data_IF_412613814692
#
_entry.id   IF_412613814692
#
_cell.length_a   1.000
_cell.length_b   1.000
_cell.length_c   1.000
_cell.angle_alpha   90.00
_cell.angle_beta   90.00
_cell.angle_gamma   90.00
#
_symmetry.space_group_name_H-M   'P 1'
#
loop_
_entity.id
_entity.type
_entity.pdbx_description
1 polymer ?
#
# COMPACT_ATOMS: atom_id res chain seq x y z
N UNK A 1 -39.52 -12.34 -49.29
CA UNK A 1 -39.16 -11.00 -48.85
C UNK A 1 -38.14 -11.02 -48.65
N UNK A 2 -37.83 -10.58 -50.29
CA UNK A 2 -36.05 -10.46 -50.52
C UNK A 2 -35.63 -9.15 -49.97
N UNK A 3 -34.41 -9.03 -49.43
CA UNK A 3 -33.59 -8.26 -48.90
C UNK A 3 -32.40 -7.82 -49.81
N UNK A 4 -32.77 -6.35 -50.06
CA UNK A 4 -31.52 -6.00 -51.19
C UNK A 4 -30.21 -6.14 -50.80
N UNK A 5 -29.26 -6.49 -50.89
CA UNK A 5 -27.70 -6.90 -51.52
C UNK A 5 -27.35 -5.10 -51.11
N UNK A 6 -26.80 -4.45 -49.99
CA UNK A 6 -25.93 -3.29 -50.20
C UNK A 6 -24.29 -3.21 -50.84
N UNK A 7 -24.25 -3.05 -52.30
CA UNK A 7 -22.82 -3.31 -52.31
C UNK A 7 -22.16 -2.10 -52.66
N UNK A 8 -20.99 -1.30 -52.14
CA UNK A 8 -19.85 -0.71 -52.80
C UNK A 8 -20.44 0.79 -52.43
N UNK A 9 -19.85 0.75 -51.28
CA UNK A 9 -19.73 2.55 -50.75
C UNK A 9 -18.08 2.39 -50.26
N UNK A 10 -17.51 1.13 -50.47
CA UNK A 10 -15.58 1.39 -49.82
C UNK A 10 -14.88 1.58 -50.54
N UNK A 11 -14.78 1.24 -52.26
CA UNK A 11 -14.29 1.50 -53.35
C UNK A 11 -14.18 2.90 -53.88
N UNK A 12 -15.47 3.97 -53.91
CA UNK A 12 -15.24 5.14 -53.80
C UNK A 12 -14.42 6.35 -52.88
N UNK A 13 -15.06 5.57 -51.55
CA UNK A 13 -13.63 6.41 -50.27
C UNK A 13 -12.44 6.12 -50.89
N UNK A 14 -11.93 4.51 -51.20
CA UNK A 14 -10.30 4.72 -50.96
C UNK A 14 -9.46 4.87 -52.56
N UNK A 15 -10.69 5.43 -53.62
CA UNK A 15 -9.94 6.63 -55.03
C UNK A 15 -9.65 7.88 -54.04
N UNK A 16 -10.79 8.55 -53.38
CA UNK A 16 -10.93 10.07 -52.55
C UNK A 16 -9.82 9.69 -51.79
N UNK A 17 -9.24 8.77 -50.94
CA UNK A 17 -8.16 9.20 -50.14
C UNK A 17 -6.74 8.99 -50.79
N UNK A 18 -6.61 8.24 -51.80
CA UNK A 18 -5.35 8.11 -52.42
C UNK A 18 -5.14 9.56 -53.35
N UNK A 19 -6.26 10.31 -53.54
CA UNK A 19 -5.94 11.47 -54.28
C UNK A 19 -5.58 12.66 -52.98
N UNK A 20 -5.95 12.48 -52.03
CA UNK A 20 -5.74 13.21 -50.76
C UNK A 20 -4.03 13.60 -50.16
N UNK A 21 -3.88 12.30 -50.26
CA UNK A 21 -2.37 11.84 -49.86
C UNK A 21 -1.75 12.18 -51.00
N UNK A 22 -1.96 11.53 -52.14
CA UNK A 22 -0.70 12.11 -53.28
C UNK A 22 -0.40 13.36 -53.42
N UNK A 23 -1.62 14.31 -52.93
CA UNK A 23 -1.68 15.81 -52.75
C UNK A 23 -0.88 16.47 -51.73
N UNK A 24 -1.37 16.17 -50.80
CA UNK A 24 -0.46 16.41 -49.01
C UNK A 24 1.00 16.24 -49.50
N UNK A 25 1.53 14.95 -49.89
CA UNK A 25 2.75 14.40 -50.03
C UNK A 25 3.36 15.31 -51.49
N UNK A 26 2.64 15.79 -52.86
CA UNK A 26 3.03 16.80 -53.43
C UNK A 26 3.26 18.41 -52.67
N UNK A 27 2.68 18.80 -51.92
CA UNK A 27 2.97 19.74 -51.14
C UNK A 27 3.83 19.58 -50.24
N UNK A 28 3.70 18.09 -49.29
CA UNK A 28 4.84 18.16 -48.40
C UNK A 28 6.81 17.81 -48.98
N UNK A 29 6.08 17.52 -50.20
CA UNK A 29 7.65 17.32 -50.91
C UNK A 29 8.44 18.77 -51.50
N UNK A 30 7.95 19.70 -51.64
CA UNK A 30 8.25 21.15 -51.84
C UNK A 30 8.87 21.61 -53.08
N UNK A 31 8.39 20.99 -53.80
CA UNK A 31 8.16 20.91 -55.84
C UNK A 31 7.23 22.07 -55.84
N UNK A 32 8.62 23.38 -55.55
CA UNK A 32 7.38 24.39 -56.42
C UNK A 32 7.16 24.19 -57.69
N UNK A 33 5.93 24.51 -58.42
CA UNK A 33 5.37 24.40 -59.83
C UNK A 33 5.92 25.93 -60.33
N UNK A 34 6.94 25.16 -61.40
CA UNK A 34 7.89 26.14 -61.75
C UNK A 34 7.30 26.82 -62.86
N UNK A 35 6.55 28.10 -62.30
CA UNK A 35 6.38 29.12 -63.22
C UNK A 35 7.00 29.85 -64.12
N UNK A 36 6.50 28.99 -65.57
CA UNK A 36 7.93 29.57 -66.83
C UNK A 36 8.26 30.93 -66.43
N UNK A 37 8.99 31.62 -66.10
CA UNK A 37 9.32 32.96 -66.33
C UNK A 37 10.92 32.77 -66.97
N UNK A 38 10.43 33.14 -68.68
CA UNK A 38 11.71 33.31 -69.17
C UNK A 38 12.26 34.82 -68.92
N UNK A 39 14.19 34.52 -68.77
CA UNK A 39 15.00 35.89 -68.82
C UNK A 39 16.05 35.85 -67.75
N UNK A 40 17.05 35.55 -68.26
CA UNK A 40 18.43 35.68 -67.59
C UNK A 40 18.74 34.45 -66.48
N UNK A 41 20.43 34.33 -67.37
CA UNK A 41 20.32 33.46 -67.02
C UNK A 41 22.12 32.82 -66.31
N UNK A 42 22.38 33.66 -65.23
CA UNK A 42 23.29 33.55 -64.70
C UNK A 42 23.44 33.58 -63.38
N UNK A 43 22.14 33.39 -62.64
CA UNK A 43 22.47 32.98 -61.58
C UNK A 43 21.75 31.66 -60.76
N UNK A 44 21.77 30.96 -61.21
CA UNK A 44 21.02 30.09 -60.99
C UNK A 44 21.63 28.52 -60.40
N UNK A 45 23.00 28.60 -60.44
CA UNK A 45 23.83 27.15 -59.89
C UNK A 45 23.94 27.65 -58.03
N UNK A 46 23.72 28.65 -58.03
CA UNK A 46 23.51 29.04 -56.19
C UNK A 46 22.42 28.57 -55.41
N UNK A 47 21.43 28.54 -56.51
CA UNK A 47 19.91 27.82 -55.94
C UNK A 47 20.07 26.64 -55.84
N UNK A 48 20.94 25.68 -55.86
CA UNK A 48 20.20 23.85 -55.94
C UNK A 48 20.56 23.69 -54.48
N UNK A 49 21.81 24.50 -53.53
CA UNK A 49 22.15 23.98 -52.75
C UNK A 49 20.95 24.12 -51.15
N UNK A 50 20.07 25.15 -51.45
CA UNK A 50 19.43 25.53 -50.10
C UNK A 50 18.04 24.24 -49.89
N UNK A 51 17.36 23.35 -51.08
CA UNK A 51 16.30 22.71 -50.98
C UNK A 51 16.76 21.31 -50.53
N UNK A 52 17.80 21.15 -49.83
CA UNK A 52 17.82 20.22 -48.46
C UNK A 52 17.89 19.72 -47.00
N UNK A 53 18.07 21.96 -46.67
CA UNK A 53 18.39 22.53 -45.37
C UNK A 53 17.08 21.95 -44.59
N UNK A 54 16.09 22.56 -45.29
CA UNK A 54 14.73 22.38 -44.27
C UNK A 54 14.44 20.75 -44.10
N UNK A 55 15.09 19.82 -44.96
CA UNK A 55 14.97 18.45 -44.70
C UNK A 55 15.54 17.85 -43.40
N UNK A 56 16.88 18.75 -43.57
CA UNK A 56 17.86 18.29 -42.16
C UNK A 56 17.61 18.60 -41.21
N UNK A 57 16.80 20.15 -41.09
CA UNK A 57 16.19 20.62 -39.80
C UNK A 57 15.38 20.08 -38.84
N UNK A 58 14.14 19.29 -40.49
CA UNK A 58 12.98 18.94 -39.54
C UNK A 58 13.93 17.18 -39.27
N UNK A 59 14.73 16.81 -39.60
CA UNK A 59 15.03 15.39 -39.69
C UNK A 59 15.50 15.13 -37.93
N UNK A 60 16.19 16.69 -37.75
CA UNK A 60 16.67 16.73 -36.38
C UNK A 60 15.60 17.03 -35.25
N UNK A 61 14.71 17.69 -35.71
CA UNK A 61 13.72 18.18 -34.42
C UNK A 61 12.49 16.56 -34.40
N UNK A 62 12.32 15.87 -35.38
CA UNK A 62 11.64 14.70 -35.17
C UNK A 62 11.64 14.04 -34.28
N UNK A 63 13.27 13.42 -33.77
CA UNK A 63 13.11 12.16 -32.75
C UNK A 63 12.92 13.26 -31.56
N UNK A 64 13.48 14.24 -31.23
CA UNK A 64 12.83 15.45 -29.96
C UNK A 64 11.36 15.18 -30.00
N UNK A 65 10.73 15.83 -30.86
CA UNK A 65 9.31 15.57 -30.90
C UNK A 65 8.32 14.07 -30.56
N UNK A 66 9.10 13.38 -31.18
CA UNK A 66 8.57 11.91 -30.54
C UNK A 66 9.23 11.34 -29.28
N UNK A 67 10.12 11.89 -28.67
CA UNK A 67 10.66 11.38 -27.20
C UNK A 67 9.92 11.74 -26.25
N UNK A 68 9.55 13.68 -26.77
CA UNK A 68 8.34 14.33 -25.74
C UNK A 68 6.68 13.63 -25.76
N UNK A 69 6.08 13.32 -27.22
CA UNK A 69 4.94 12.45 -27.21
C UNK A 69 5.02 11.19 -26.45
N UNK A 70 6.14 10.41 -26.53
CA UNK A 70 5.75 9.58 -25.62
C UNK A 70 6.16 9.65 -24.36
N UNK A 71 6.61 10.82 -24.04
CA UNK A 71 6.71 10.89 -22.34
C UNK A 71 5.28 11.33 -22.11
N UNK A 72 4.66 12.17 -22.71
CA UNK A 72 3.29 12.52 -22.42
C UNK A 72 2.15 11.56 -22.26
N UNK A 73 2.62 10.74 -23.20
CA UNK A 73 1.53 9.54 -23.16
C UNK A 73 2.09 8.61 -21.87
N UNK A 74 3.19 8.21 -21.86
CA UNK A 74 3.62 7.43 -20.51
C UNK A 74 3.34 8.47 -18.85
N UNK A 75 3.59 9.60 -18.92
CA UNK A 75 2.62 10.13 -17.65
C UNK A 75 1.41 10.19 -17.82
N UNK A 76 0.57 10.15 -18.84
CA UNK A 76 -0.42 9.93 -18.89
C UNK A 76 -1.16 8.61 -18.30
N UNK A 77 -0.67 7.41 -18.52
CA UNK A 77 -0.31 6.01 -18.27
C UNK A 77 0.11 5.90 -16.57
N UNK A 78 0.85 6.75 -16.42
CA UNK A 78 0.89 6.75 -15.30
C UNK A 78 -0.08 7.08 -14.00
N UNK A 79 -0.42 8.26 -14.16
CA UNK A 79 -1.52 9.05 -13.62
C UNK A 79 -2.93 8.50 -13.97
N UNK A 80 -3.07 7.67 -15.18
CA UNK A 80 -4.37 7.16 -15.26
C UNK A 80 -4.02 5.91 -13.84
N UNK A 81 -3.02 4.97 -13.71
CA UNK A 81 -2.58 4.16 -12.56
C UNK A 81 -3.09 4.77 -11.43
N UNK A 82 -2.40 5.85 -11.23
CA UNK A 82 -2.30 6.24 -9.85
C UNK A 82 -4.20 6.71 -9.25
N UNK A 83 -4.92 7.32 -10.30
CA UNK A 83 -6.52 7.36 -10.45
C UNK A 83 -7.22 6.27 -9.62
N UNK A 84 -6.69 5.16 -10.42
CA UNK A 84 -7.33 3.89 -10.12
C UNK A 84 -6.82 3.55 -9.25
N UNK A 85 -5.60 3.73 -8.46
CA UNK A 85 -5.55 2.53 -7.50
C UNK A 85 -5.94 3.69 -6.23
N UNK A 86 -6.05 4.66 -6.42
CA UNK A 86 -6.07 5.91 -4.88
C UNK A 86 -7.70 5.49 -5.14
N UNK A 87 -8.65 5.70 -6.27
CA UNK A 87 -10.06 5.41 -6.13
C UNK A 87 -10.74 3.61 -5.51
N UNK A 88 -9.56 2.90 -5.86
CA UNK A 88 -9.46 1.35 -4.84
C UNK A 88 -9.33 1.13 -3.77
N UNK A 89 -8.70 1.88 -3.35
CA UNK A 89 -8.08 2.37 -1.94
C UNK A 89 -9.02 2.88 -0.88
N UNK A 90 -9.54 4.04 -1.82
CA UNK A 90 -10.73 4.25 -0.81
C UNK A 90 -11.66 3.86 -0.75
N UNK A 91 -12.21 2.92 -1.76
CA UNK A 91 -13.00 2.05 -1.78
C UNK A 91 -13.66 0.68 -0.75
N UNK A 92 -11.87 0.34 -0.41
CA UNK A 92 -11.43 -0.84 0.30
C UNK A 92 -11.96 -0.58 1.66
N UNK A 93 -11.17 1.16 2.00
CA UNK A 93 -11.11 1.62 3.60
C UNK A 93 -12.55 2.21 3.68
N UNK A 94 -13.25 2.28 2.75
CA UNK A 94 -15.19 2.59 3.06
C UNK A 94 -15.29 1.34 3.10
N UNK A 95 -14.85 0.34 1.74
CA UNK A 95 -16.11 -1.08 2.75
C UNK A 95 -15.50 -1.52 3.98
N UNK A 96 -14.33 -1.96 4.27
CA UNK A 96 -14.19 -1.80 5.83
C UNK A 96 -14.51 -1.16 6.87
N UNK A 97 -14.60 0.08 6.69
CA UNK A 97 -15.67 1.07 7.88
C UNK A 97 -16.55 1.03 8.11
N UNK A 98 -17.64 -0.25 7.07
CA UNK A 98 -19.23 -0.37 7.33
C UNK A 98 -19.15 -2.19 7.78
N UNK A 99 -17.91 -2.58 7.65
CA UNK A 99 -17.74 -4.18 8.46
C UNK A 99 -18.05 -3.65 10.20
N UNK A 100 -18.83 -4.53 10.71
CA UNK A 100 -19.34 -5.20 12.25
C UNK A 100 -19.93 -5.81 12.60
N UNK A 101 -19.99 -6.56 14.14
CA UNK A 101 -20.23 -7.69 14.76
C UNK A 101 -19.35 -8.72 13.77
N UNK A 102 -19.68 -10.23 13.62
CA UNK A 102 -18.49 -11.03 12.89
C UNK A 102 -17.59 -10.47 12.12
N UNK A 103 -17.90 -9.59 11.65
CA UNK A 103 -17.48 -8.98 10.23
C UNK A 103 -16.26 -7.45 10.70
N UNK A 104 -15.97 -7.47 12.01
CA UNK A 104 -15.38 -6.34 12.76
C UNK A 104 -14.01 -7.04 13.00
N UNK A 105 -12.63 -6.35 12.56
CA UNK A 105 -11.62 -6.90 12.60
C UNK A 105 -11.09 -7.86 14.21
N UNK A 106 -12.12 -6.84 15.24
CA UNK A 106 -11.85 -7.66 16.53
C UNK A 106 -12.40 -9.16 16.35
N UNK A 107 -13.21 -9.56 15.40
CA UNK A 107 -13.56 -11.02 15.20
C UNK A 107 -13.04 -11.66 14.35
N UNK A 108 -11.31 -11.63 14.16
CA UNK A 108 -10.96 -12.47 13.11
C UNK A 108 -10.23 -13.44 13.76
N UNK A 109 -9.99 -14.21 12.66
CA UNK A 109 -8.80 -15.48 13.02
C UNK A 109 -7.24 -15.06 13.14
N UNK A 110 -6.96 -14.56 14.20
CA UNK A 110 -5.38 -14.32 14.02
C UNK A 110 -4.29 -15.31 13.74
N UNK A 111 -4.78 -16.55 13.42
CA UNK A 111 -4.03 -17.94 12.62
C UNK A 111 -3.81 -17.61 11.19
N UNK A 112 -5.02 -16.39 10.61
CA UNK A 112 -4.93 -16.10 9.09
C UNK A 112 -4.03 -14.67 9.14
N UNK A 113 -4.20 -14.20 9.84
CA UNK A 113 -3.18 -12.71 9.81
C UNK A 113 -1.66 -13.15 9.19
N UNK A 114 -1.02 -13.91 9.55
CA UNK A 114 0.49 -14.08 8.81
C UNK A 114 1.14 -14.34 7.61
N UNK A 115 1.48 -13.62 7.01
CA UNK A 115 1.42 -14.03 5.56
C UNK A 115 2.87 -15.40 5.48
N UNK A 116 2.31 -16.28 4.91
CA UNK A 116 3.02 -17.57 4.93
C UNK A 116 4.73 -17.32 4.33
N UNK A 117 5.25 -17.57 4.66
CA UNK A 117 6.92 -17.51 4.78
C UNK A 117 7.53 -17.55 3.10
N UNK A 118 6.84 -18.09 2.23
CA UNK A 118 7.26 -18.83 1.01
C UNK A 118 7.31 -17.35 -0.21
N UNK A 119 6.89 -16.31 0.09
CA UNK A 119 6.58 -15.53 -0.78
C UNK A 119 7.57 -14.31 -0.38
N UNK A 120 8.33 -14.19 0.79
CA UNK A 120 8.99 -13.28 1.08
C UNK A 120 10.35 -13.67 0.67
N UNK A 121 10.87 -12.28 0.35
CA UNK A 121 12.85 -12.75 -0.26
C UNK A 121 13.21 -13.58 0.49
N UNK A 122 14.63 -14.64 0.75
CA UNK A 122 14.74 -15.54 1.65
C UNK A 122 15.60 -14.51 2.65
N UNK A 123 16.11 -13.39 2.11
CA UNK A 123 16.79 -12.59 3.10
C UNK A 123 15.21 -12.19 4.25
N UNK A 124 14.27 -12.29 3.94
CA UNK A 124 13.51 -11.63 5.21
C UNK A 124 12.32 -12.81 5.73
N UNK A 125 12.96 -14.02 5.20
CA UNK A 125 12.22 -15.26 5.91
C UNK A 125 13.28 -15.73 6.94
N UNK A 126 13.48 -15.05 7.78
CA UNK A 126 13.96 -15.13 9.12
C UNK A 126 13.04 -16.54 9.76
N UNK A 127 13.87 -17.68 9.67
CA UNK A 127 12.71 -18.78 9.90
C UNK A 127 11.94 -18.18 11.46
N UNK A 128 10.75 -18.89 11.49
CA UNK A 128 9.96 -18.86 12.79
C UNK A 128 10.25 -20.33 13.33
N UNK A 129 10.94 -19.83 13.95
CA UNK A 129 11.90 -20.94 14.40
C UNK A 129 11.12 -21.21 15.99
N UNK A 130 9.77 -22.27 15.52
CA UNK A 130 9.08 -23.02 16.66
C UNK A 130 10.47 -23.77 17.33
N UNK A 131 10.24 -24.37 18.69
CA UNK A 131 11.34 -24.70 19.42
C UNK A 131 11.24 -26.00 18.92
N UNK A 132 10.20 -26.78 18.66
CA UNK A 132 10.07 -27.97 17.90
C UNK A 132 9.59 -27.75 16.01
N UNK A 133 10.21 -28.32 15.39
CA UNK A 133 10.41 -28.46 13.97
C UNK A 133 9.10 -29.21 14.04
N UNK A 134 8.78 -30.09 14.37
CA UNK A 134 7.33 -30.49 14.23
C UNK A 134 6.07 -29.49 14.18
N UNK A 135 5.86 -28.89 15.67
CA UNK A 135 4.71 -27.69 15.88
C UNK A 135 4.96 -26.33 14.78
N UNK A 136 6.16 -26.39 14.26
CA UNK A 136 6.41 -25.44 13.04
C UNK A 136 5.93 -25.82 12.07
N UNK A 137 5.91 -27.21 11.73
CA UNK A 137 6.01 -27.84 10.26
C UNK A 137 3.94 -27.62 10.24
N UNK A 138 3.44 -28.00 11.66
CA UNK A 138 2.19 -27.85 11.31
C UNK A 138 1.48 -26.12 11.97
N UNK A 139 1.96 -25.45 12.40
CA UNK A 139 1.78 -24.56 12.86
C UNK A 139 1.67 -23.22 11.45
N UNK A 140 2.87 -23.67 10.89
CA UNK A 140 3.03 -22.84 9.00
C UNK A 140 1.85 -23.98 8.17
N UNK A 141 1.85 -25.31 8.48
CA UNK A 141 0.88 -25.82 7.34
C UNK A 141 -0.72 -25.75 8.35
N UNK A 142 -0.71 -25.17 9.34
CA UNK A 142 -1.96 -24.34 9.17
C UNK A 142 -2.27 -22.85 8.93
N UNK A 143 -1.41 -22.36 9.11
CA UNK A 143 -1.47 -21.11 8.48
C UNK A 143 -1.06 -20.98 6.66
N UNK A 144 -0.45 -21.80 5.71
CA UNK A 144 -0.53 -22.63 5.08
C UNK A 144 -1.79 -23.17 4.95
N UNK A 145 -2.82 -23.78 5.55
CA UNK A 145 -3.59 -24.54 5.16
C UNK A 145 -4.93 -23.49 5.07
N UNK A 146 -5.20 -22.65 5.99
CA UNK A 146 -6.08 -21.63 5.97
C UNK A 146 -5.47 -20.67 4.67
N UNK A 147 -4.59 -20.50 4.93
CA UNK A 147 -4.48 -19.72 3.15
C UNK A 147 -4.10 -20.24 2.16
N UNK A 148 -3.84 -21.52 1.81
CA UNK A 148 -3.82 -22.45 0.32
C UNK A 148 -5.65 -22.96 0.44
N UNK A 149 -6.11 -22.58 1.66
CA UNK A 149 -8.13 -22.76 1.27
C UNK A 149 -8.54 -21.54 0.78
N UNK A 150 -7.63 -20.81 0.56
CA UNK A 150 -7.70 -19.14 0.25
C UNK A 150 -6.83 -19.02 -1.02
N UNK A 151 -5.63 -19.44 -1.18
CA UNK A 151 -4.72 -19.23 -2.32
C UNK A 151 -4.23 -20.43 -2.93
N UNK A 152 -4.43 -21.28 -4.04
CA UNK A 152 -3.81 -22.33 -4.19
C UNK A 152 -2.21 -22.13 -4.24
N UNK A 153 -1.30 -23.15 -3.95
CA UNK A 153 0.25 -22.83 -3.66
C UNK A 153 0.71 -23.02 -4.81
N UNK A 154 1.69 -21.55 -4.52
CA UNK A 154 2.13 -20.84 -5.60
C UNK A 154 3.75 -21.17 -6.40
N UNK A 155 4.64 -22.15 -5.34
CA UNK A 155 5.82 -22.27 -5.20
C UNK A 155 5.73 -23.58 -6.10
N UNK A 156 5.09 -23.80 -6.55
CA UNK A 156 5.32 -25.49 -8.01
C UNK A 156 4.63 -25.22 -9.22
N UNK A 157 4.12 -24.44 -9.53
CA UNK A 157 4.01 -24.00 -10.72
C UNK A 157 4.67 -23.31 -11.51
N UNK A 158 5.18 -23.99 -13.05
CA UNK A 158 5.86 -23.05 -13.85
C UNK A 158 5.46 -22.11 -14.32
N UNK A 159 5.89 -20.90 -14.36
CA UNK A 159 5.33 -19.36 -14.65
C UNK A 159 3.57 -19.21 -15.06
N UNK A 160 2.38 -19.06 -14.07
CA UNK A 160 1.10 -19.85 -14.61
C UNK A 160 1.07 -18.93 -16.03
N UNK A 161 0.19 -19.69 -16.58
CA UNK A 161 -0.70 -19.34 -17.61
C UNK A 161 -1.86 -18.56 -17.19
N UNK A 162 -2.13 -17.45 -18.26
CA UNK A 162 -3.24 -16.47 -17.05
C UNK A 162 -4.08 -17.39 -16.52
N UNK A 163 -4.21 -16.52 -15.02
CA UNK A 163 -5.11 -17.20 -13.74
C UNK A 163 -6.36 -18.48 -14.34
N UNK A 164 -6.83 -19.69 -13.22
CA UNK A 164 -7.91 -19.89 -13.78
C UNK A 164 -9.16 -18.56 -13.68
N UNK A 165 -10.06 -19.05 -14.37
CA UNK A 165 -11.13 -18.69 -14.46
C UNK A 165 -11.85 -18.32 -12.55
N UNK A 166 -12.15 -17.11 -12.43
CA UNK A 166 -12.89 -16.49 -11.12
C UNK A 166 -13.39 -17.66 -10.78
N UNK A 167 -14.17 -18.74 -10.28
CA UNK A 167 -14.20 -20.09 -9.90
C UNK A 167 -12.96 -20.34 -8.47
N UNK A 168 -12.16 -19.66 -8.41
CA UNK A 168 -11.05 -19.91 -7.41
C UNK A 168 -10.41 -19.24 -6.94
N UNK A 169 -10.51 -17.80 -6.82
CA UNK A 169 -10.28 -16.89 -6.30
C UNK A 169 -10.62 -16.86 -4.86
N UNK A 170 -9.74 -16.53 -3.53
CA UNK A 170 -10.37 -15.78 -2.53
C UNK A 170 -11.55 -15.28 -2.40
N UNK A 171 -11.51 -14.58 -3.36
CA UNK A 171 -12.82 -13.52 -3.01
C UNK A 171 -14.43 -14.44 -3.84
N UNK A 172 -14.16 -15.83 -4.37
CA UNK A 172 -15.32 -16.40 -4.75
C UNK A 172 -16.00 -17.06 -3.65
N UNK A 173 -15.73 -17.34 -2.15
CA UNK A 173 -16.62 -17.75 -1.50
C UNK A 173 -17.26 -16.82 -0.32
N UNK A 174 -18.25 -16.56 -0.70
CA UNK A 174 -18.90 -15.83 0.66
C UNK A 174 -18.93 -16.46 1.81
N UNK A 175 -18.95 -17.67 2.19
CA UNK A 175 -19.50 -18.13 3.64
C UNK A 175 -17.96 -17.85 4.39
N UNK A 176 -16.91 -17.14 4.23
CA UNK A 176 -15.70 -16.82 4.49
C UNK A 176 -15.56 -15.77 4.43
N UNK A 177 -15.83 -14.71 4.50
CA UNK A 177 -15.79 -13.31 4.37
C UNK A 177 -15.61 -12.62 5.79
N UNK A 178 -14.14 -12.39 6.31
CA UNK A 178 -13.99 -12.23 7.39
C UNK A 178 -13.51 -10.43 6.93
N UNK A 179 -13.43 -9.52 7.92
CA UNK A 179 -12.70 -7.81 7.90
C UNK A 179 -11.81 -7.75 7.23
N UNK A 180 -10.89 -8.21 7.14
CA UNK A 180 -9.44 -8.06 6.27
C UNK A 180 -9.71 -8.72 5.30
N UNK A 181 -10.06 -10.02 4.65
CA UNK A 181 -10.33 -10.78 3.16
C UNK A 181 -11.42 -10.14 2.48
N UNK A 182 -12.47 -9.28 3.21
CA UNK A 182 -13.72 -8.77 2.49
C UNK A 182 -13.07 -7.52 1.76
N UNK A 183 -12.32 -6.50 2.74
CA UNK A 183 -12.10 -5.37 2.20
C UNK A 183 -10.62 -5.38 1.08
N UNK A 184 -10.06 -6.64 1.42
CA UNK A 184 -9.10 -6.78 0.19
C UNK A 184 -9.85 -7.43 -0.98
N UNK A 185 -10.84 -8.20 -0.75
CA UNK A 185 -11.09 -8.84 -2.04
C UNK A 185 -12.19 -7.95 -2.53
N UNK A 186 -12.72 -6.76 -2.07
CA UNK A 186 -13.42 -5.59 -2.94
C UNK A 186 -12.22 -4.52 -3.73
N UNK A 187 -11.47 -4.67 -3.03
CA UNK A 187 -10.10 -3.96 -3.71
C UNK A 187 -9.48 -4.58 -5.17
N UNK A 188 -9.05 -5.77 -4.87
CA UNK A 188 -8.89 -6.78 -6.12
C UNK A 188 -9.96 -6.65 -7.18
N UNK A 189 -11.01 -6.95 -7.32
CA UNK A 189 -12.29 -6.97 -7.74
C UNK A 189 -12.62 -5.49 -8.87
N UNK A 190 -12.47 -4.45 -7.99
CA UNK A 190 -12.28 -3.03 -8.08
C UNK A 190 -11.39 -2.42 -8.75
N UNK A 191 -10.03 -3.54 -9.15
CA UNK A 191 -8.86 -3.50 -9.70
C UNK A 191 -8.87 -3.57 -11.40
N UNK A 192 -9.95 -3.87 -11.33
CA UNK A 192 -9.83 -4.45 -12.96
C UNK A 192 -9.96 -3.87 -13.53
N UNK A 193 -8.96 -3.76 -14.94
CA UNK A 193 -8.59 -4.84 -15.44
C UNK A 193 -7.07 -4.57 -14.74
N UNK A 194 -6.41 -4.23 -14.43
CA UNK A 194 -5.37 -4.21 -13.59
C UNK A 194 -5.43 -5.55 -12.40
N UNK A 195 -4.16 -5.68 -11.99
CA UNK A 195 -3.38 -6.76 -11.23
C UNK A 195 -2.43 -6.83 -10.55
N UNK A 196 -2.45 -6.61 -9.39
CA UNK A 196 -1.23 -7.65 -8.37
C UNK A 196 -0.42 -8.56 -8.96
N UNK A 197 0.95 -8.13 -9.15
CA UNK A 197 1.82 -9.28 -9.04
C UNK A 197 2.30 -9.66 -7.95
N UNK A 198 1.93 -10.84 -7.39
CA UNK A 198 2.56 -11.44 -6.12
C UNK A 198 4.16 -11.69 -6.17
N UNK A 199 4.86 -11.58 -7.57
CA UNK A 199 6.30 -12.02 -7.56
C UNK A 199 7.08 -10.53 -7.78
N UNK A 200 6.95 -9.59 -7.88
CA UNK A 200 7.89 -8.63 -8.23
C UNK A 200 8.22 -7.90 -6.53
N UNK A 201 8.12 -8.56 -5.50
CA UNK A 201 8.15 -7.41 -4.00
C UNK A 201 7.92 -6.49 -3.89
N UNK A 202 6.86 -6.02 -4.73
CA UNK A 202 6.28 -4.48 -4.08
C UNK A 202 4.54 -4.63 -4.50
N UNK A 203 4.16 -5.59 -4.85
CA UNK A 203 2.86 -4.99 -4.85
C UNK A 203 2.08 -5.78 -4.03
N UNK A 204 1.28 -5.32 -2.97
CA UNK A 204 1.04 -5.76 -2.17
C UNK A 204 -0.23 -4.69 -1.40
N UNK A 205 -1.35 -4.99 -0.23
CA UNK A 205 -2.44 -4.53 0.30
C UNK A 205 -2.23 -4.56 1.32
N UNK A 206 -2.09 -3.57 2.11
CA UNK A 206 -1.92 -3.97 3.38
C UNK A 206 -3.76 -3.06 4.63
N UNK A 207 -3.84 -3.56 5.14
CA UNK A 207 -5.19 -3.41 5.83
C UNK A 207 -4.82 -3.27 7.45
N UNK A 208 -4.96 -1.83 7.73
CA UNK A 208 -4.49 -1.71 10.17
C UNK A 208 -6.09 -1.43 10.10
N UNK A 209 -6.33 -1.60 11.01
CA UNK A 209 -7.03 -1.03 12.47
C UNK A 209 -6.94 -0.21 13.79
N UNK A 210 -7.21 0.83 14.25
CA UNK A 210 -6.55 1.74 15.07
C UNK A 210 -7.53 1.65 15.77
N UNK A 211 -7.20 1.57 17.19
CA UNK A 211 -8.21 2.30 18.19
C UNK A 211 -7.75 3.71 18.87
N UNK A 212 -8.08 4.60 18.77
CA UNK A 212 -7.61 5.57 19.38
C UNK A 212 -8.31 6.14 20.47
N UNK A 213 -7.92 6.98 21.61
CA UNK A 213 -8.66 6.91 22.42
C UNK A 213 -8.17 8.70 23.17
N UNK A 214 -8.75 9.40 23.43
CA UNK A 214 -8.49 10.66 24.09
C UNK A 214 -8.16 10.52 25.47
N UNK A 215 -6.96 10.64 26.11
CA UNK A 215 -6.17 10.70 27.07
C UNK A 215 -6.34 12.45 27.64
N UNK A 216 -6.55 12.92 28.57
CA UNK A 216 -6.39 14.04 29.31
C UNK A 216 -5.20 13.93 30.57
N UNK A 217 -3.90 14.63 30.06
CA UNK A 217 -2.91 14.26 30.74
C UNK A 217 -2.98 15.11 31.70
N UNK A 218 -3.92 16.19 31.99
CA UNK A 218 -3.09 16.84 33.67
C UNK A 218 -4.07 16.07 34.78
N UNK A 219 -5.05 15.34 34.01
CA UNK A 219 -5.92 14.68 35.11
C UNK A 219 -4.60 13.36 35.80
N UNK A 220 -4.35 12.77 35.13
CA UNK A 220 -3.08 11.54 35.20
C UNK A 220 -2.10 12.33 36.58
N UNK A 221 -1.79 13.67 36.01
CA UNK A 221 -1.20 14.27 37.74
C UNK A 221 -1.05 14.03 38.55
N UNK A 222 -2.27 13.99 39.19
CA UNK A 222 -2.85 14.59 40.35
C UNK A 222 -3.19 13.46 41.58
N UNK A 223 -3.32 11.81 40.92
CA UNK A 223 -3.51 11.25 42.18
C UNK A 223 -2.67 11.13 43.32
N UNK A 224 -1.17 11.20 43.04
CA UNK A 224 -0.33 11.05 44.11
C UNK A 224 0.94 11.65 43.89
N UNK A 225 1.25 12.22 42.75
CA UNK A 225 2.58 12.86 42.52
C UNK A 225 3.61 11.67 41.95
N UNK A 226 3.25 10.51 41.12
CA UNK A 226 3.31 10.20 40.48
C UNK A 226 3.21 9.85 38.97
N UNK A 227 3.85 9.93 38.01
CA UNK A 227 3.37 10.46 36.46
C UNK A 227 3.02 8.94 36.20
N UNK A 228 1.71 8.44 36.28
CA UNK A 228 1.83 6.84 36.30
C UNK A 228 0.80 6.49 35.34
N UNK A 229 0.03 7.16 34.60
CA UNK A 229 -0.41 6.66 33.40
C UNK A 229 -0.20 6.47 31.73
N UNK A 230 -0.15 7.93 31.51
CA UNK A 230 0.44 8.26 30.52
C UNK A 230 1.74 8.87 30.23
N UNK A 231 2.36 7.39 29.16
CA UNK A 231 3.89 7.86 28.94
C UNK A 231 4.46 8.74 29.08
N UNK A 232 5.54 8.57 29.68
CA UNK A 232 6.51 9.99 30.12
C UNK A 232 6.76 11.16 28.80
N UNK A 233 6.75 12.27 28.97
CA UNK A 233 6.73 13.22 28.32
C UNK A 233 7.76 13.54 27.02
N UNK A 234 8.13 12.07 26.95
CA UNK A 234 9.02 11.96 25.77
C UNK A 234 8.38 10.35 24.47
N UNK A 235 7.70 10.34 25.33
CA UNK A 235 6.66 9.11 24.49
C UNK A 235 5.34 9.35 24.09
N UNK A 236 4.99 10.92 24.26
CA UNK A 236 3.69 11.59 24.21
C UNK A 236 3.66 12.25 22.59
N UNK A 237 2.70 12.03 22.10
CA UNK A 237 2.83 12.90 20.46
C UNK A 237 2.94 14.26 20.88
N UNK A 238 2.36 14.95 21.89
CA UNK A 238 2.32 16.14 22.25
C UNK A 238 3.25 15.75 23.66
N UNK A 239 4.25 16.92 24.04
CA UNK A 239 5.43 16.83 24.94
C UNK A 239 4.64 17.41 26.29
N UNK A 240 3.58 18.67 25.76
CA UNK A 240 2.67 19.48 26.91
C UNK A 240 1.65 18.79 27.25
N UNK A 241 1.23 18.97 28.71
CA UNK A 241 0.43 18.25 29.58
C UNK A 241 -1.01 18.46 28.81
N UNK A 242 -1.45 18.54 27.41
CA UNK A 242 -2.98 18.85 26.93
C UNK A 242 -3.49 17.37 27.05
N UNK A 243 -4.81 17.69 26.45
CA UNK A 243 -5.93 16.65 26.21
C UNK A 243 -5.54 16.04 24.32
N UNK A 244 -4.90 14.76 24.84
CA UNK A 244 -4.57 14.51 23.34
C UNK A 244 -5.05 12.96 23.37
N UNK A 245 -4.98 12.28 21.44
CA UNK A 245 -5.31 11.01 21.30
C UNK A 245 -4.06 10.06 21.08
N UNK A 246 -4.28 9.31 21.74
CA UNK A 246 -3.14 8.49 21.61
C UNK A 246 -3.70 6.96 21.14
N UNK A 247 -3.37 5.93 20.64
CA UNK A 247 -3.39 4.79 20.16
C UNK A 247 -3.23 3.65 21.02
N UNK A 248 -4.87 2.88 21.44
CA UNK A 248 -5.05 2.07 22.42
C UNK A 248 -5.18 0.77 21.72
N UNK A 249 -4.94 0.56 20.43
CA UNK A 249 -4.95 -0.73 19.72
C UNK A 249 -4.44 -0.62 18.40
N UNK A 250 -4.41 -1.48 17.68
CA UNK A 250 -3.71 -1.96 16.52
C UNK A 250 -4.23 -3.55 16.14
N UNK A 251 -4.71 -3.30 15.03
CA UNK A 251 -5.22 -4.70 14.45
C UNK A 251 -4.81 -5.21 13.00
N UNK A 252 -4.75 -6.49 13.08
CA UNK A 252 -4.51 -7.66 13.74
C UNK A 252 -3.74 -7.47 14.83
N UNK A 253 -3.95 -8.06 16.22
CA UNK A 253 -3.66 -7.83 17.43
C UNK A 253 -2.38 -8.67 17.16
N UNK A 254 -2.05 -9.75 16.37
CA UNK A 254 -0.52 -10.48 16.17
C UNK A 254 -0.17 -10.45 15.43
N UNK A 255 -0.54 -9.26 14.04
CA UNK A 255 0.82 -8.56 13.38
C UNK A 255 0.15 -7.14 13.32
N UNK A 256 0.91 -6.62 14.88
CA UNK A 256 0.69 -5.32 15.46
C UNK A 256 1.85 -4.38 15.36
N UNK A 257 3.00 -5.14 15.66
CA UNK A 257 4.02 -4.65 15.69
C UNK A 257 5.70 -5.11 14.79
N UNK A 258 6.98 -4.53 14.61
CA UNK A 258 7.93 -4.85 14.21
C UNK A 258 8.75 -4.83 15.38
N UNK A 259 9.43 -5.73 15.80
CA UNK A 259 10.29 -6.09 16.66
C UNK A 259 11.62 -6.45 16.38
N UNK A 260 12.20 -6.36 14.74
CA UNK A 260 13.21 -6.88 13.99
C UNK A 260 13.89 -5.63 13.65
N UNK A 261 15.37 -5.55 13.88
CA UNK A 261 16.61 -5.05 12.71
C UNK A 261 16.76 -5.66 11.56
N UNK A 262 17.29 -4.79 10.64
CA UNK A 262 17.16 -5.28 9.13
C UNK A 262 18.42 -6.55 9.08
N UNK A 263 19.06 -6.12 10.54
CA UNK A 263 20.01 -6.86 10.31
C UNK A 263 20.14 -7.88 11.54
N UNK A 264 19.05 -8.53 11.86
CA UNK A 264 19.18 -9.43 12.72
C UNK A 264 19.77 -9.37 14.20
N UNK A 265 20.01 -7.99 14.38
CA UNK A 265 20.94 -8.06 15.79
C UNK A 265 20.18 -7.76 16.82
N UNK A 266 19.98 -8.66 17.75
CA UNK A 266 19.49 -8.67 19.40
C UNK A 266 19.27 -7.18 19.69
N UNK A 267 19.44 -5.74 19.02
CA UNK A 267 19.22 -4.31 19.35
C UNK A 267 18.02 -3.89 18.23
N UNK A 268 16.66 -4.67 18.19
CA UNK A 268 15.69 -4.09 17.32
C UNK A 268 15.65 -2.40 17.19
N UNK A 269 16.31 -2.13 16.12
CA UNK A 269 15.40 -0.73 15.54
C UNK A 269 14.07 -0.83 15.29
N UNK A 270 13.45 -0.11 17.14
CA UNK A 270 12.04 -0.33 17.63
C UNK A 270 11.28 0.43 16.20
N UNK A 271 10.26 -0.31 15.65
CA UNK A 271 9.67 0.80 14.32
C UNK A 271 8.85 1.38 15.08
N UNK A 272 7.58 0.88 15.69
CA UNK A 272 6.71 1.64 17.09
C UNK A 272 7.60 1.77 18.41
N UNK A 273 7.77 3.10 18.78
CA UNK A 273 8.64 3.03 20.05
C UNK A 273 7.69 2.45 21.24
N UNK A 274 6.15 2.00 20.92
CA UNK A 274 5.61 1.48 22.08
C UNK A 274 4.66 0.79 21.39
N UNK A 275 4.06 -0.31 22.59
CA UNK A 275 3.17 -1.43 21.77
C UNK A 275 1.52 -0.53 22.30
N UNK A 276 0.99 -0.72 20.81
CA UNK A 276 -0.26 -0.59 20.70
C UNK A 276 -1.08 -1.00 21.86
N UNK A 277 -1.11 -2.18 22.61
CA UNK A 277 -1.64 -2.39 23.86
C UNK A 277 -1.22 -2.21 25.00
N UNK A 278 0.21 -2.03 25.01
CA UNK A 278 0.92 -1.35 26.56
C UNK A 278 0.64 -0.21 26.08
N UNK A 279 -0.13 0.66 26.65
CA UNK A 279 0.17 2.45 26.19
C UNK A 279 0.40 3.23 27.62
N UNK A 280 0.43 2.11 28.83
CA UNK A 280 0.68 2.84 30.14
C UNK A 280 2.53 2.16 30.19
N UNK A 281 2.97 1.86 29.60
CA UNK A 281 4.17 1.71 29.14
C UNK A 281 5.12 1.14 30.37
N UNK A 282 4.12 -0.10 30.94
CA UNK A 282 4.66 -0.41 32.43
C UNK A 282 5.83 -1.94 32.00
N UNK A 283 5.83 -2.01 30.79
CA UNK A 283 6.86 -3.11 30.62
C UNK A 283 5.73 -4.95 30.85
N UNK A 284 4.91 -4.48 31.84
CA UNK A 284 4.72 -5.75 32.73
C UNK A 284 3.67 -6.56 31.85
N UNK A 285 3.68 -8.00 31.77
CA UNK A 285 2.47 -8.23 31.21
C UNK A 285 1.27 -8.29 32.30
N UNK A 286 0.54 -7.51 32.09
CA UNK A 286 -0.94 -7.18 32.74
C UNK A 286 -1.04 -9.16 32.98
N UNK A 287 -1.53 -9.56 34.27
CA UNK A 287 -1.14 -10.83 34.90
C UNK A 287 -2.17 -11.93 34.37
N UNK A 288 -1.96 -12.76 33.94
CA UNK A 288 -3.17 -13.95 33.28
C UNK A 288 -3.83 -14.12 34.84
N UNK A 289 -4.20 -13.59 36.22
CA UNK A 289 -4.96 -13.67 37.24
C UNK A 289 -6.00 -12.74 37.38
N UNK A 290 -7.08 -13.24 36.88
CA UNK A 290 -8.38 -12.36 36.71
C UNK A 290 -8.78 -12.18 38.22
N UNK A 291 -7.92 -12.51 39.32
CA UNK A 291 -9.01 -12.82 40.51
C UNK A 291 -7.80 -12.19 41.82
N UNK A 292 -6.60 -11.55 41.58
CA UNK A 292 -5.71 -10.98 42.32
C UNK A 292 -5.95 -9.52 42.71
N UNK A 293 -6.84 -8.95 43.44
CA UNK A 293 -7.32 -7.97 43.82
C UNK A 293 -6.51 -7.32 44.52
N UNK A 294 -5.32 -6.60 44.39
CA UNK A 294 -5.22 -5.44 45.20
C UNK A 294 -5.64 -4.06 45.28
N UNK A 295 -5.86 -3.57 46.24
CA UNK A 295 -6.94 -2.64 46.35
C UNK A 295 -5.85 -1.25 45.59
N UNK A 296 -5.89 -1.02 44.23
CA UNK A 296 -5.02 -0.37 43.53
C UNK A 296 -3.52 -0.67 42.79
N UNK A 297 -3.22 -1.71 42.26
CA UNK A 297 -2.36 -1.04 41.22
C UNK A 297 -2.47 -1.80 40.27
N UNK A 298 -2.18 -0.30 39.53
CA UNK A 298 -2.04 -0.52 37.69
C UNK A 298 -2.37 -1.31 36.55
N UNK A 299 -3.44 -2.34 37.59
CA UNK A 299 -3.70 -3.76 36.55
C UNK A 299 -4.99 -3.35 35.72
N UNK A 300 -5.50 -2.16 35.59
CA UNK A 300 -6.96 -2.09 35.17
C UNK A 300 -7.07 -1.71 33.74
N UNK A 301 -5.78 -1.91 33.30
CA UNK A 301 -5.38 -1.89 31.72
C UNK A 301 -4.67 -3.68 31.25
N UNK A 302 -5.48 -5.02 31.61
CA UNK A 302 -5.11 -5.64 31.35
C UNK A 302 -4.83 -5.68 29.99
N UNK A 303 -3.57 -6.00 29.75
CA UNK A 303 -3.51 -6.59 28.41
C UNK A 303 -4.60 -7.37 27.40
N UNK A 304 -5.18 -7.80 26.62
CA UNK A 304 -5.79 -8.99 26.44
C UNK A 304 -5.14 -10.06 26.06
N UNK A 305 -6.01 -11.00 27.00
CA UNK A 305 -4.88 -12.29 27.11
C UNK A 305 -4.52 -12.79 25.75
N UNK A 306 -3.11 -13.48 25.68
CA UNK A 306 -2.71 -13.79 24.75
C UNK A 306 -1.85 -12.96 23.27
N UNK A 307 -2.06 -11.93 23.33
CA UNK A 307 -1.57 -10.78 22.69
C UNK A 307 -0.77 -10.00 22.23
N UNK A 308 0.31 -10.55 23.88
CA UNK A 308 2.18 -10.36 23.35
C UNK A 308 2.68 -11.71 24.04
N UNK A 309 3.11 -12.03 22.86
CA UNK A 309 4.22 -13.60 23.21
C UNK A 309 5.25 -12.95 23.45
N UNK A 310 5.61 -12.82 24.46
CA UNK A 310 6.64 -11.67 25.20
C UNK A 310 7.84 -13.03 25.11
N UNK A 311 8.58 -12.67 23.79
CA UNK A 311 10.05 -13.05 23.81
C UNK A 311 11.16 -12.80 25.37
N UNK A 312 10.77 -14.21 26.64
CA UNK A 312 11.05 -13.71 27.70
C UNK A 312 12.54 -13.86 27.51
N UNK A 313 13.91 -12.72 27.51
CA UNK A 313 14.97 -13.00 27.31
C UNK A 313 15.69 -13.74 27.96
N UNK A 314 15.21 -14.69 28.28
CA UNK A 314 15.75 -16.46 29.17
C UNK A 314 14.78 -17.18 28.32
N UNK A 315 13.99 -17.20 27.44
CA UNK A 315 13.73 -17.83 26.30
C UNK A 315 14.54 -18.24 25.16
N UNK A 316 15.36 -19.91 25.29
CA UNK A 316 16.95 -19.30 24.26
C UNK A 316 16.07 -20.03 22.31
N UNK A 317 14.86 -19.43 22.29
CA UNK A 317 14.31 -19.44 20.88
C UNK A 317 13.80 -17.89 20.30
N UNK A 318 14.93 -17.29 20.00
CA UNK A 318 14.29 -15.64 19.25
C UNK A 318 13.28 -15.70 17.93
N UNK A 319 11.98 -16.36 18.43
CA UNK A 319 11.61 -16.73 17.00
C UNK A 319 9.67 -16.87 17.40
N UNK A 320 9.49 -15.99 18.28
CA UNK A 320 8.30 -15.61 18.26
C UNK A 320 8.46 -14.08 17.88
N UNK A 321 9.15 -13.35 17.44
CA UNK A 321 9.27 -11.89 17.02
C UNK A 321 8.53 -11.85 16.01
N UNK A 322 7.47 -10.69 16.14
CA UNK A 322 6.87 -9.76 15.26
C UNK A 322 7.47 -8.88 14.11
N UNK A 323 7.34 -9.62 13.04
CA UNK A 323 7.93 -9.04 11.64
C UNK A 323 6.52 -8.17 11.07
N UNK A 324 5.49 -8.61 11.23
CA UNK A 324 3.99 -7.67 10.46
C UNK A 324 3.40 -6.88 11.25
N UNK A 325 3.33 -5.56 10.02
CA UNK A 325 2.38 -4.95 10.56
C UNK A 325 1.41 -4.63 10.11
N UNK A 326 0.32 -4.75 10.57
CA UNK A 326 -1.27 -4.79 10.09
C UNK A 326 -1.47 -6.20 9.38
N UNK A 327 -2.54 -6.36 8.51
CA UNK A 327 -2.89 -7.93 7.48
C UNK A 327 -2.31 -7.23 6.19
N UNK A 328 -1.68 -8.53 5.82
CA UNK A 328 -0.48 -7.93 4.45
C UNK A 328 -1.11 -8.80 3.48
N UNK A 329 -1.63 -8.30 2.35
CA UNK A 329 -2.13 -9.81 1.58
C UNK A 329 -0.97 -10.24 0.96
N UNK A 330 -0.22 -10.12 0.33
CA UNK A 330 1.05 -10.79 -0.43
C UNK A 330 2.62 -11.32 0.67
N UNK A 331 2.78 -9.72 1.05
CA UNK A 331 4.00 -9.84 2.05
C UNK A 331 5.42 -9.34 1.75
N UNK A 332 4.65 -8.67 0.31
CA UNK A 332 6.00 -8.23 -0.59
C UNK A 332 6.14 -7.17 -0.51
N UNK A 333 5.76 -6.15 0.32
CA UNK A 333 6.02 -4.73 0.96
C UNK A 333 6.90 -4.85 2.20
N UNK A 334 8.32 -4.39 2.12
CA UNK A 334 9.00 -4.13 3.24
C UNK A 334 9.13 -3.17 3.64
N UNK A 335 9.11 -2.52 4.49
CA UNK A 335 9.39 -1.41 5.84
C UNK A 335 10.98 -1.20 5.45
N UNK A 336 11.53 0.28 4.86
CA UNK A 336 12.79 0.15 4.72
C UNK A 336 13.43 0.47 6.17
N UNK A 337 14.55 -0.65 6.17
CA UNK A 337 15.66 -0.59 7.34
C UNK A 337 15.00 -1.22 8.53
N UNK A 338 13.84 -1.80 8.62
CA UNK A 338 13.35 -2.90 9.80
C UNK A 338 13.31 -4.13 9.39
N UNK A 339 13.49 -4.40 8.48
CA UNK A 339 13.33 -5.86 7.72
C UNK A 339 11.62 -6.46 8.30
N UNK A 340 10.97 -5.81 8.63
CA UNK A 340 9.46 -5.89 8.65
C UNK A 340 9.26 -6.02 7.56
N UNK A 341 7.39 -6.54 7.94
CA UNK A 341 6.44 -6.40 6.12
C UNK A 341 5.40 -5.87 6.54
N UNK A 342 4.92 -5.29 5.86
CA UNK A 342 3.34 -4.36 5.92
C UNK A 342 3.60 -2.81 6.26
N UNK A 343 2.50 -2.60 6.67
CA UNK A 343 2.24 -0.78 6.87
C UNK A 343 3.56 -0.09 7.60
N UNK A 344 3.78 1.26 6.35
CA UNK A 344 5.01 1.95 6.93
C UNK A 344 4.21 3.15 8.07
N UNK A 345 2.80 3.26 8.47
CA UNK A 345 2.29 3.91 9.56
C UNK A 345 2.62 2.89 10.82
N UNK A 346 3.34 4.68 11.33
CA UNK A 346 4.05 4.08 12.80
C UNK A 346 3.03 4.16 13.76
N UNK A 347 2.51 3.56 14.92
CA UNK A 347 1.97 4.30 15.72
C UNK A 347 1.97 5.87 16.06
N UNK A 348 2.82 6.84 16.39
CA UNK A 348 3.23 7.97 16.23
C UNK A 348 3.32 8.79 15.25
N UNK A 349 3.30 8.06 13.85
CA UNK A 349 2.81 8.57 12.65
C UNK A 349 0.91 8.95 13.00
N UNK A 350 0.50 7.96 13.23
CA UNK A 350 -1.18 7.91 13.37
C UNK A 350 -1.40 9.19 14.11
N UNK A 351 -0.84 9.24 15.51
CA UNK A 351 -1.11 9.99 16.85
C UNK A 351 -0.79 11.18 15.87
N UNK A 352 0.17 11.51 15.92
CA UNK A 352 0.92 13.07 15.58
C UNK A 352 -0.34 13.68 13.88
N UNK A 353 -1.40 12.66 13.31
CA UNK A 353 -2.24 13.26 12.35
C UNK A 353 -3.24 13.60 13.33
N UNK A 354 -3.72 12.50 13.81
CA UNK A 354 -4.68 12.76 14.72
C UNK A 354 -4.99 14.02 15.66
N UNK A 355 -4.02 14.09 16.16
CA UNK A 355 -3.50 15.29 17.50
C UNK A 355 -3.23 16.32 16.62
N UNK A 356 -3.16 16.87 15.65
CA UNK A 356 -3.70 17.89 14.46
C UNK A 356 -2.13 19.08 15.17
N UNK A 357 -1.52 18.44 15.04
CA UNK A 357 0.21 19.34 16.02
C UNK A 357 0.43 20.50 15.37
N UNK A 358 -0.24 20.53 13.33
CA UNK A 358 0.37 21.49 13.34
C UNK A 358 -0.94 23.00 13.36
N UNK A 359 -1.77 22.26 14.23
CA UNK A 359 -2.81 23.43 14.20
C UNK A 359 -3.30 23.65 15.56
N UNK A 360 -3.13 25.01 16.03
CA UNK A 360 -3.65 26.01 17.01
C UNK A 360 -4.34 25.59 17.68
N UNK A 361 -4.64 24.80 19.11
CA UNK A 361 -6.18 24.16 19.39
C UNK A 361 -5.84 24.58 21.00
N UNK A 362 -6.82 24.91 21.72
CA UNK A 362 -7.07 25.23 23.10
C UNK A 362 -7.20 24.24 23.90
N UNK A 363 -7.19 24.36 25.15
CA UNK A 363 -7.43 22.65 26.16
C UNK A 363 -9.16 22.55 25.70
N UNK A 364 -10.07 23.43 25.74
CA UNK A 364 -11.14 23.00 25.67
C UNK A 364 -11.55 22.43 24.10
N UNK A 365 -10.45 22.85 23.27
CA UNK A 365 -10.98 22.13 21.85
C UNK A 365 -10.65 21.00 21.84
N UNK A 366 -9.25 20.45 22.70
CA UNK A 366 -9.04 19.30 22.77
C UNK A 366 -9.89 18.51 23.62
N UNK A 367 -10.58 18.85 24.69
CA UNK A 367 -11.36 17.95 25.19
C UNK A 367 -12.57 17.26 24.16
N UNK A 368 -13.19 18.31 23.05
CA UNK A 368 -14.26 17.96 22.33
C UNK A 368 -13.77 17.28 21.32
N UNK A 369 -12.66 16.66 21.14
CA UNK A 369 -11.83 14.97 19.96
C UNK A 369 -12.44 13.96 20.82
N UNK A 370 -13.14 13.36 19.77
CA UNK A 370 -13.58 12.03 20.58
C UNK A 370 -12.90 11.13 20.99
N UNK A 371 -13.48 9.95 21.34
CA UNK A 371 -12.73 8.51 20.67
C UNK A 371 -13.08 8.26 19.51
N UNK A 372 -12.29 7.15 19.10
CA UNK A 372 -12.85 6.87 17.74
C UNK A 372 -11.90 5.58 17.12
N UNK A 373 -12.53 4.78 16.54
CA UNK A 373 -11.75 3.49 15.69
C UNK A 373 -11.43 3.92 14.37
N UNK A 374 -10.30 3.67 13.59
CA UNK A 374 -9.76 4.51 12.07
C UNK A 374 -9.45 2.57 11.72
N UNK A 375 -9.63 2.88 10.31
CA UNK A 375 -9.30 2.24 9.28
C UNK A 375 -8.03 3.02 8.11
N UNK A 376 -7.04 1.90 8.20
CA UNK A 376 -5.81 2.55 7.12
C UNK A 376 -6.11 1.39 6.15
N UNK A 377 -6.25 1.82 4.97
CA UNK A 377 -5.89 0.80 3.99
C UNK A 377 -4.69 1.23 3.08
N UNK A 378 -4.10 0.74 2.97
CA UNK A 378 -2.69 0.76 1.94
C UNK A 378 -2.54 0.12 0.97
N UNK A 379 -2.07 0.44 -0.25
CA UNK A 379 -2.03 -0.24 -1.47
C UNK A 379 -0.43 0.22 -1.85
N UNK A 380 0.19 -0.72 -2.01
CA UNK A 380 2.05 -0.98 -3.08
C UNK A 380 1.71 -1.48 -4.29
N UNK A 381 2.34 -0.65 -5.48
CA UNK A 381 1.97 -1.51 -6.69
C UNK A 381 3.50 -0.88 -7.81
N UNK A 382 3.95 -1.75 -8.24
CA UNK A 382 4.57 -1.42 -9.14
C UNK A 382 4.42 -0.84 -10.63
N UNK A 383 4.61 0.18 -11.09
CA UNK A 383 3.76 0.50 -12.10
C UNK A 383 5.15 -0.07 -13.44
N UNK A 384 3.85 -0.86 -14.32
CA UNK A 384 4.75 -0.75 -15.67
C UNK A 384 4.67 -0.06 -16.62
N UNK A 385 5.77 0.49 -17.35
CA UNK A 385 6.03 1.66 -18.20
C UNK A 385 5.23 1.26 -19.58
N UNK A 386 4.56 1.90 -20.43
CA UNK A 386 3.77 1.46 -21.86
C UNK A 386 4.97 1.46 -22.85
N UNK A 387 5.75 1.94 -22.91
CA UNK A 387 6.66 2.22 -23.59
C UNK A 387 7.60 1.18 -23.67
N UNK A 388 8.63 0.85 -22.31
CA UNK A 388 9.49 0.38 -22.14
C UNK A 388 10.88 0.97 -22.79
N UNK A 389 10.88 1.86 -23.12
CA UNK A 389 11.83 2.93 -23.89
C UNK A 389 13.51 3.11 -22.47
N UNK A 390 14.50 2.20 -23.17
CA UNK A 390 15.32 2.12 -22.12
C UNK A 390 15.90 3.72 -22.31
N UNK A 391 16.40 4.42 -22.91
CA UNK A 391 16.57 5.76 -23.07
C UNK A 391 15.76 6.79 -22.23
N UNK A 392 14.72 6.44 -21.70
CA UNK A 392 14.13 7.39 -20.70
C UNK A 392 14.36 6.49 -19.13
N UNK A 393 14.79 5.39 -18.87
CA UNK A 393 15.24 4.96 -17.74
C UNK A 393 15.89 5.27 -16.84
N UNK A 394 17.05 6.50 -17.38
CA UNK A 394 17.50 7.61 -16.25
C UNK A 394 16.74 8.43 -15.83
N UNK A 395 16.02 9.00 -16.31
CA UNK A 395 14.79 9.74 -15.75
C UNK A 395 13.90 8.89 -14.69
N UNK A 396 13.61 7.76 -14.64
CA UNK A 396 12.90 7.00 -13.82
C UNK A 396 14.12 6.38 -12.73
N UNK A 397 14.68 6.06 -13.20
CA UNK A 397 16.03 5.76 -11.95
C UNK A 397 16.27 6.25 -10.54
N UNK A 398 15.75 7.69 -11.13
CA UNK A 398 15.58 8.85 -10.31
C UNK A 398 14.49 8.47 -8.93
N UNK A 399 13.67 8.09 -9.45
CA UNK A 399 12.31 7.60 -8.73
C UNK A 399 12.39 6.45 -8.08
N UNK A 400 13.15 5.39 -8.59
CA UNK A 400 13.15 4.02 -8.16
C UNK A 400 14.30 3.90 -8.38
N UNK A 401 14.62 2.61 -7.46
CA UNK A 401 16.08 2.17 -7.30
C UNK A 401 16.30 0.90 -8.16
N UNK A 402 14.85 0.08 -8.93
CA UNK A 402 14.71 -0.25 -10.18
C UNK A 402 14.51 -0.22 -11.43
N UNK A 403 14.51 1.15 -11.68
CA UNK A 403 13.70 1.75 -12.89
C UNK A 403 12.61 1.74 -13.13
N UNK A 404 11.52 0.96 -11.99
CA UNK A 404 9.84 0.98 -12.29
C UNK A 404 9.47 1.89 -11.47
N UNK A 405 8.38 2.66 -11.33
CA UNK A 405 8.14 3.83 -10.74
C UNK A 405 6.92 2.89 -9.26
N UNK A 406 7.26 3.01 -8.07
CA UNK A 406 6.51 2.30 -7.41
C UNK A 406 5.40 3.36 -6.50
N UNK A 407 4.46 3.02 -6.26
CA UNK A 407 3.02 3.71 -6.22
C UNK A 407 2.91 3.28 -4.61
N UNK A 408 2.98 4.21 -3.87
CA UNK A 408 2.48 3.91 -2.20
C UNK A 408 0.73 5.11 -2.18
N UNK A 409 0.08 4.44 -2.19
CA UNK A 409 -1.51 4.83 -1.69
C UNK A 409 -2.25 4.34 -0.37
N UNK A 410 -2.60 5.16 0.59
CA UNK A 410 -3.48 5.14 1.52
C UNK A 410 -4.60 5.52 1.67
N UNK A 411 -5.63 5.58 2.27
CA UNK A 411 -6.81 6.20 2.44
C UNK A 411 -7.38 5.60 4.24
N UNK A 412 -7.81 6.52 5.06
CA UNK A 412 -8.28 6.39 6.36
C UNK A 412 -9.54 6.85 6.40
N UNK A 413 -10.50 5.98 7.02
CA UNK A 413 -11.46 5.93 7.22
C UNK A 413 -12.51 5.67 8.68
N UNK A 414 -12.93 6.57 9.34
CA UNK A 414 -13.50 6.18 10.54
C UNK A 414 -14.00 4.57 10.82
N UNK A 415 -13.83 4.01 11.91
CA UNK A 415 -14.17 2.50 11.92
C UNK A 415 -14.68 2.75 13.35
N UNK A 416 -16.03 2.43 13.70
CA UNK A 416 -17.12 2.37 14.76
C UNK A 416 -16.66 1.32 15.56
N UNK A 417 -16.54 -0.40 15.17
CA UNK A 417 -16.15 -1.19 15.41
C UNK A 417 -15.45 -1.63 15.69
N UNK A 418 -14.22 -0.61 15.95
CA UNK A 418 -12.81 -0.86 17.16
C UNK A 418 -12.56 0.65 17.95
N UNK A 419 -13.86 1.35 17.96
CA UNK A 419 -13.92 2.55 19.18
C UNK A 419 -13.40 1.68 20.40
N UNK A 420 -12.29 2.42 20.98
CA UNK A 420 -12.23 2.59 22.36
C UNK A 420 -13.42 3.06 23.60
N UNK A 421 -14.21 1.82 24.34
CA UNK A 421 -14.65 1.90 25.56
C UNK A 421 -13.76 1.43 26.44
N UNK A 422 -13.39 2.85 27.34
CA UNK A 422 -13.17 2.81 28.48
C UNK A 422 -13.67 3.76 29.44
N UNK A 423 -14.29 3.06 30.81
CA UNK A 423 -14.82 3.20 31.75
C UNK A 423 -13.67 3.84 32.61
N UNK A 424 -13.54 5.11 33.22
CA UNK A 424 -12.58 5.71 34.00
C UNK A 424 -13.70 5.91 35.68
N UNK A 425 -13.18 4.52 36.47
CA UNK A 425 -14.37 4.55 37.64
C UNK A 425 -13.52 5.70 38.28
#
# INVERSE_FOLDING_TARGET
MEVPLLVTDSVVRERYMRRTIARLIEILDGSPAERRSTVHDAGQKRRKAVRGQSLVEMAFITPILIIMFAGLVEIGWLADTYLDLLDVTRYGARRAATLGGERSPLSWANVASPVPNGNVSPQFQLAYASADPGAQADEENSRYEQREIWTPPITTRPAPNPLPTAAGSVCANPQRYFFYSDTVCTMLVSLTPRRLNPYNGVDDVVVSAFSLVRVDVERDLNVDGVENWTMGAANRPIAAPLPQLIVAARYPTNTNECQVDALGASAPTIFDARDPFDMNGNQLIDSTNPFAVSPYTVSDFDEIAGYDATVTATSPTPNAIEKQVGFVWYGNHVIPNTGCIGSEWSIARVENLFNLQNYAQTTEERLMIPNQGVVLVEVYYEHTMLLQIPVLSPVFEIFSQDGRPDLSLWAIFPLPSVEPYFEFE
#
